data_IF_630574616313
#
_entry.id   IF_630574616313
#
_cell.length_a   1.000
_cell.length_b   1.000
_cell.length_c   1.000
_cell.angle_alpha   90.00
_cell.angle_beta   90.00
_cell.angle_gamma   90.00
#
_symmetry.space_group_name_H-M   'P 1'
#
loop_
_entity.id
_entity.type
_entity.pdbx_description
1 polymer ?
#
# COMPACT_ATOMS: atom_id res chain seq x y z
N UNK A 1 -29.53 -15.36 54.65
CA UNK A 1 -28.55 -15.35 54.70
C UNK A 1 -27.50 -14.78 53.71
N UNK A 2 -26.38 -14.41 54.13
CA UNK A 2 -25.43 -14.14 53.26
C UNK A 2 -24.66 -15.18 52.35
N UNK A 3 -24.78 -14.98 51.47
CA UNK A 3 -23.61 -15.56 50.28
C UNK A 3 -22.90 -14.42 48.93
N UNK A 4 -22.50 -13.51 49.41
CA UNK A 4 -21.82 -12.81 48.08
C UNK A 4 -21.12 -14.06 47.76
N UNK A 5 -20.76 -14.77 45.98
CA UNK A 5 -19.82 -15.32 45.71
C UNK A 5 -19.81 -14.01 44.32
N UNK A 6 -18.85 -13.44 44.55
CA UNK A 6 -17.69 -12.92 43.53
C UNK A 6 -16.82 -13.28 42.72
N UNK A 7 -17.47 -13.93 41.57
CA UNK A 7 -16.36 -14.86 40.42
C UNK A 7 -15.72 -13.77 39.70
N UNK A 8 -14.63 -12.76 39.74
CA UNK A 8 -14.10 -12.54 38.98
C UNK A 8 -13.17 -13.33 38.02
N UNK A 9 -13.51 -12.97 36.82
CA UNK A 9 -12.71 -14.28 36.51
C UNK A 9 -12.25 -13.07 35.15
N UNK A 10 -10.61 -12.54 34.86
CA UNK A 10 -10.33 -12.00 33.70
C UNK A 10 -10.31 -12.92 33.06
N UNK A 11 -10.43 -12.94 32.01
CA UNK A 11 -10.09 -13.45 30.62
C UNK A 11 -9.50 -12.04 29.71
N UNK A 12 -8.26 -12.37 29.74
CA UNK A 12 -7.15 -11.69 28.86
C UNK A 12 -7.93 -10.97 27.94
N UNK A 13 -7.94 -9.70 27.66
CA UNK A 13 -7.91 -8.83 26.84
C UNK A 13 -6.46 -8.84 25.83
N UNK A 14 -5.89 -9.90 25.49
CA UNK A 14 -4.74 -10.32 24.52
C UNK A 14 -5.48 -9.52 23.31
N UNK A 15 -5.94 -8.06 22.99
CA UNK A 15 -5.55 -7.37 21.86
C UNK A 15 -4.19 -7.88 21.38
N UNK A 16 -3.43 -8.98 20.95
CA UNK A 16 -2.73 -9.66 19.85
C UNK A 16 -3.03 -8.86 18.52
N UNK A 17 -2.43 -8.01 18.37
CA UNK A 17 -1.84 -6.67 17.51
C UNK A 17 -1.23 -7.85 16.73
N UNK A 18 -2.03 -8.96 16.05
CA UNK A 18 -0.88 -9.97 14.95
C UNK A 18 -0.73 -8.71 13.84
N UNK A 19 0.25 -7.92 13.60
CA UNK A 19 0.60 -7.95 12.73
C UNK A 19 0.84 -8.74 11.28
N UNK A 20 -0.17 -9.41 10.78
CA UNK A 20 -0.18 -10.44 9.77
C UNK A 20 1.01 -9.51 8.98
N UNK A 21 2.13 -9.86 8.89
CA UNK A 21 2.97 -9.23 7.46
C UNK A 21 2.57 -9.52 6.47
N UNK A 22 2.43 -8.94 5.31
CA UNK A 22 2.11 -9.24 3.51
C UNK A 22 2.89 -10.51 3.54
N UNK A 23 1.86 -11.15 2.54
CA UNK A 23 2.24 -12.46 2.05
C UNK A 23 3.20 -12.40 0.99
N UNK A 24 4.11 -13.39 0.71
CA UNK A 24 4.86 -12.85 -1.17
C UNK A 24 4.02 -13.23 -2.07
N UNK A 25 3.07 -14.30 -1.71
CA UNK A 25 1.85 -14.44 -2.86
C UNK A 25 0.93 -13.17 -2.96
N UNK A 26 0.74 -12.42 -2.21
CA UNK A 26 -0.05 -11.02 -2.02
C UNK A 26 1.11 -10.14 -2.72
N UNK A 27 2.23 -9.95 -2.31
CA UNK A 27 3.04 -8.90 -3.30
C UNK A 27 3.22 -9.45 -4.59
N UNK A 28 3.44 -10.76 -4.82
CA UNK A 28 3.37 -11.09 -6.52
C UNK A 28 2.61 -10.67 -6.90
N UNK A 29 1.10 -10.43 -6.48
CA UNK A 29 -0.07 -10.36 -7.21
C UNK A 29 -0.06 -8.64 -7.25
N UNK A 30 0.22 -7.49 -6.46
CA UNK A 30 0.33 -6.59 -5.98
C UNK A 30 1.07 -5.81 -7.72
N UNK A 31 2.39 -6.57 -7.31
CA UNK A 31 3.32 -6.06 -8.83
C UNK A 31 3.02 -6.43 -10.05
N UNK A 32 2.05 -7.60 -9.86
CA UNK A 32 1.48 -8.05 -11.67
C UNK A 32 0.62 -7.10 -11.74
N UNK A 33 -0.45 -7.07 -10.70
CA UNK A 33 -1.51 -5.95 -10.98
C UNK A 33 -1.34 -4.48 -11.61
N UNK A 34 0.04 -3.94 -10.78
CA UNK A 34 0.22 -2.56 -11.01
C UNK A 34 1.30 -2.57 -12.49
N UNK A 35 2.02 -3.53 -12.75
CA UNK A 35 2.49 -3.59 -14.33
C UNK A 35 1.19 -3.44 -15.18
N UNK A 36 0.24 -4.39 -15.16
CA UNK A 36 -0.68 -4.42 -15.89
C UNK A 36 -1.45 -2.49 -16.23
N UNK A 37 -1.67 -2.02 -14.87
CA UNK A 37 -2.28 -0.74 -14.85
C UNK A 37 -0.88 0.30 -15.52
N UNK A 38 0.45 0.24 -15.19
CA UNK A 38 1.56 0.58 -15.72
C UNK A 38 1.55 0.48 -17.45
N UNK A 39 1.22 -0.49 -17.62
CA UNK A 39 0.83 -0.53 -19.31
C UNK A 39 -0.34 0.21 -20.00
N UNK A 40 -1.43 -0.01 -19.38
CA UNK A 40 -2.83 0.32 -19.30
C UNK A 40 -2.61 2.32 -19.62
N UNK A 41 -2.07 2.68 -18.53
CA UNK A 41 -1.66 4.39 -18.79
C UNK A 41 -0.33 4.46 -19.61
N UNK A 42 0.64 4.35 -19.79
CA UNK A 42 1.44 4.12 -20.55
C UNK A 42 0.47 4.26 -22.39
N UNK A 43 -0.12 3.17 -22.27
CA UNK A 43 -1.28 3.47 -23.48
C UNK A 43 -1.96 4.35 -24.10
N UNK A 44 -2.16 4.97 -22.81
CA UNK A 44 -2.98 6.21 -22.55
C UNK A 44 -2.17 7.34 -22.44
N UNK A 45 -1.11 7.43 -23.04
CA UNK A 45 -0.11 8.25 -23.29
C UNK A 45 0.16 9.47 -21.80
N UNK A 46 -0.56 8.65 -20.32
CA UNK A 46 -0.10 9.38 -19.40
C UNK A 46 1.53 9.63 -19.17
N UNK A 47 1.82 11.29 -18.89
CA UNK A 47 2.77 11.54 -18.46
C UNK A 47 3.42 10.86 -16.75
N UNK A 48 4.38 10.25 -17.07
CA UNK A 48 5.23 9.54 -15.60
C UNK A 48 6.54 10.58 -15.00
N UNK A 49 7.13 11.58 -15.54
CA UNK A 49 8.01 12.16 -15.46
C UNK A 49 8.13 13.07 -14.22
N UNK A 50 6.49 13.26 -13.86
CA UNK A 50 6.42 13.91 -12.35
C UNK A 50 6.14 12.72 -11.07
N UNK A 51 6.53 11.57 -11.58
CA UNK A 51 6.21 10.54 -10.64
C UNK A 51 4.94 10.58 -10.12
N UNK A 52 3.80 10.52 -10.46
CA UNK A 52 2.74 10.46 -10.23
C UNK A 52 2.01 9.38 -9.71
N UNK A 53 1.05 9.14 -9.02
CA UNK A 53 -0.25 8.07 -8.28
C UNK A 53 -0.75 7.15 -9.64
N UNK A 54 -0.79 6.17 -9.91
CA UNK A 54 -1.27 5.73 -11.23
C UNK A 54 -2.54 4.84 -11.09
N UNK A 55 -2.24 4.39 -9.51
CA UNK A 55 -3.56 3.79 -8.74
C UNK A 55 -3.83 3.59 -7.54
N UNK A 56 -4.75 4.42 -7.09
CA UNK A 56 -5.14 4.11 -5.51
C UNK A 56 -5.24 3.11 -5.01
N UNK A 57 -6.10 2.59 -5.75
CA UNK A 57 -6.04 0.72 -4.98
C UNK A 57 -6.14 -0.37 -6.63
N UNK A 58 -4.89 -1.12 -6.16
CA UNK A 58 -4.54 -2.42 -7.41
C UNK A 58 -5.28 -3.11 -7.11
N UNK A 59 -4.92 -3.51 -5.97
CA UNK A 59 -5.68 -4.50 -5.32
C UNK A 59 -6.06 -4.40 -3.46
N UNK A 60 -6.66 -4.95 -2.81
CA UNK A 60 -7.31 -4.63 -1.35
C UNK A 60 -5.86 -4.18 -0.78
N UNK A 61 -6.05 -3.04 0.26
CA UNK A 61 -4.63 -2.11 0.55
C UNK A 61 -3.05 -1.95 -0.10
N UNK A 62 -3.23 -2.02 -1.60
CA UNK A 62 -2.26 -1.47 -2.64
C UNK A 62 -2.28 -0.71 -3.19
N UNK A 63 -1.67 0.60 -3.35
CA UNK A 63 -1.48 1.31 -4.04
C UNK A 63 -0.46 1.59 -5.23
N UNK A 64 -0.59 2.32 -6.04
CA UNK A 64 1.04 2.00 -7.29
C UNK A 64 1.25 3.93 -7.26
N UNK A 65 2.59 3.78 -7.22
CA UNK A 65 3.17 5.32 -7.42
C UNK A 65 4.27 4.97 -8.51
N UNK A 66 4.48 5.90 -9.05
CA UNK A 66 5.79 6.16 -9.97
C UNK A 66 6.67 6.90 -9.41
N UNK A 67 8.04 6.59 -9.33
CA UNK A 67 9.06 7.51 -8.73
C UNK A 67 10.33 7.29 -9.20
N UNK A 68 11.34 8.37 -9.50
CA UNK A 68 12.77 8.06 -9.90
C UNK A 68 13.53 7.31 -9.18
N UNK A 69 14.52 6.39 -9.60
CA UNK A 69 15.43 5.70 -8.97
C UNK A 69 16.96 6.42 -9.76
N UNK A 70 17.87 6.62 -9.26
CA UNK A 70 17.57 7.71 -7.67
C UNK A 70 16.86 8.40 -7.32
N UNK A 71 15.71 8.78 -6.69
CA UNK A 71 14.37 9.38 -5.75
C UNK A 71 14.96 10.99 -6.02
N UNK A 72 14.07 11.96 -7.02
CA UNK A 72 14.14 13.56 -6.79
C UNK A 72 12.91 14.21 -6.28
N UNK A 73 13.36 15.19 -6.00
CA UNK A 73 12.27 16.71 -5.57
C UNK A 73 11.02 15.71 -5.65
N UNK A 74 10.78 15.98 -6.95
CA UNK A 74 9.45 15.63 -7.18
C UNK A 74 8.49 14.69 -6.90
N UNK A 75 9.55 13.62 -6.76
CA UNK A 75 8.58 12.20 -5.97
C UNK A 75 7.76 12.31 -4.79
N UNK A 76 8.64 13.63 -4.43
CA UNK A 76 8.22 14.01 -2.68
C UNK A 76 7.07 14.90 -2.35
N UNK A 77 6.84 15.32 -3.80
CA UNK A 77 5.60 16.23 -3.76
C UNK A 77 4.30 15.48 -3.14
N UNK A 78 3.79 15.63 -2.35
CA UNK A 78 1.94 15.42 -1.76
C UNK A 78 0.96 15.15 -3.06
N UNK A 79 1.18 15.85 -4.03
CA UNK A 79 0.00 15.77 -5.13
C UNK A 79 0.48 14.85 -6.30
N UNK A 80 1.77 13.88 -6.03
CA UNK A 80 2.26 13.02 -6.81
C UNK A 80 1.94 11.56 -5.85
N UNK A 81 2.11 11.64 -5.08
CA UNK A 81 1.65 10.70 -3.92
C UNK A 81 0.23 9.81 -3.75
N UNK A 82 -0.34 8.67 -3.87
CA UNK A 82 -1.53 8.11 -4.20
C UNK A 82 -2.20 8.87 -2.74
N UNK A 83 -3.26 9.46 -2.99
CA UNK A 83 -4.25 9.86 -1.66
C UNK A 83 -4.34 9.04 -0.87
N UNK A 84 -4.87 8.00 -1.10
CA UNK A 84 -5.51 6.51 -0.81
C UNK A 84 -4.41 6.23 0.48
N UNK A 85 -2.89 5.94 0.22
CA UNK A 85 -1.70 5.85 0.77
C UNK A 85 -1.54 7.01 2.00
N UNK A 86 -1.69 8.24 1.39
CA UNK A 86 -1.34 9.46 2.49
C UNK A 86 -2.49 9.26 3.39
N UNK A 87 -4.24 9.29 3.19
CA UNK A 87 -5.36 9.35 3.71
C UNK A 87 -5.17 7.91 4.61
N UNK A 88 -3.95 6.74 4.93
CA UNK A 88 -4.28 5.47 5.40
C UNK A 88 -5.50 4.83 4.98
N UNK A 89 -5.89 4.78 3.50
CA UNK A 89 -7.01 3.82 3.09
C UNK A 89 -6.20 2.37 2.65
N UNK A 90 -5.23 2.66 2.25
CA UNK A 90 -3.86 1.87 1.29
C UNK A 90 -2.67 1.45 2.37
N UNK A 91 -2.97 0.54 2.72
CA UNK A 91 -1.25 0.83 3.34
C UNK A 91 0.22 -0.18 3.00
N UNK A 92 -0.02 -0.29 1.93
CA UNK A 92 0.93 -0.83 1.06
C UNK A 92 0.95 -0.15 -0.18
N UNK A 93 2.31 -0.56 -1.12
CA UNK A 93 2.57 0.29 -2.47
C UNK A 93 3.58 -0.86 -3.14
N UNK A 94 3.24 -0.55 -4.58
CA UNK A 94 4.09 -1.15 -5.66
C UNK A 94 4.85 0.38 -5.82
N UNK A 95 6.02 0.71 -6.54
CA UNK A 95 6.93 1.73 -6.79
C UNK A 95 7.45 1.55 -8.22
N UNK A 96 6.92 1.77 -9.16
CA UNK A 96 7.82 1.82 -10.05
C UNK A 96 9.02 2.83 -11.20
N UNK A 97 9.54 2.82 -11.48
CA UNK A 97 10.15 4.06 -12.53
C UNK A 97 9.03 4.44 -13.72
N UNK A 98 9.44 5.54 -13.80
CA UNK A 98 8.59 6.15 -15.74
C UNK A 98 8.62 5.25 -16.13
N UNK A 99 10.05 4.24 -16.79
CA UNK A 99 10.50 3.32 -17.85
C UNK A 99 9.77 1.85 -17.54
N UNK A 100 9.07 1.36 -16.28
CA UNK A 100 8.03 0.64 -15.78
C UNK A 100 8.87 -0.65 -14.93
N UNK A 101 10.39 -0.27 -14.34
CA UNK A 101 10.89 -1.29 -13.94
C UNK A 101 10.65 -1.55 -12.06
N UNK A 102 10.29 -2.60 -11.20
CA UNK A 102 9.93 -2.31 -10.03
C UNK A 102 11.27 -1.71 -9.18
N UNK A 103 11.02 -0.77 -8.22
CA UNK A 103 11.99 -0.19 -7.30
C UNK A 103 12.12 -1.18 -6.00
N UNK A 104 10.94 -1.22 -5.57
CA UNK A 104 10.02 -1.49 -4.62
C UNK A 104 8.28 -2.00 -4.28
N UNK A 105 8.26 -3.20 -3.28
CA UNK A 105 6.63 -3.29 -2.90
C UNK A 105 6.99 -4.01 -1.65
N UNK A 106 6.22 -2.89 -0.73
CA UNK A 106 5.85 -3.23 0.56
C UNK A 106 4.37 -2.79 1.02
#
# INVERSE_FOLDING_TARGET
MRTLLLVALLTSATVSCIREGVSDDEKARAIAAALAVYEQQKQAGVDFSDGPCIAEEVIDDWSVDIAHNPRQEVDNKPENQCQYYRDGKTHHFVELTPEGELIRAK
#
